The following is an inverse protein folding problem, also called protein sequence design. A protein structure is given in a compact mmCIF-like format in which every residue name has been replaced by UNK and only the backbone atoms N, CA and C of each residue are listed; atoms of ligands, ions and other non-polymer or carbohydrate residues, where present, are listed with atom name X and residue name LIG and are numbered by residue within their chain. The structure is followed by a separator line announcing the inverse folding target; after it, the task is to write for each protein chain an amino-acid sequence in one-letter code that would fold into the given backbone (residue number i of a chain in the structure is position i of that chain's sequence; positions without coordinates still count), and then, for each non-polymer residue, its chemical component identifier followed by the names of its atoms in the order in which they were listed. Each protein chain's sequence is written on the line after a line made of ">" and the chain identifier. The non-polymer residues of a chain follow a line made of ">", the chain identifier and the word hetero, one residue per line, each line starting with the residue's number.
data_IF_313396251811
#
_entry.id   IF_313396251811
#
_cell.length_a   1.000
_cell.length_b   1.000
_cell.length_c   1.000
_cell.angle_alpha   90.00
_cell.angle_beta   90.00
_cell.angle_gamma   90.00
#
_symmetry.space_group_name_H-M   'P 1'
#
loop_
_entity.id
_entity.type
_entity.pdbx_description
1 polymer ?
#
# COMPACT_ATOMS: atom_id res chain seq x y z
N UNK A 1 -24.02 6.59 -27.45
CA UNK A 1 -24.04 7.64 -26.52
C UNK A 1 -24.01 7.05 -24.93
N UNK A 2 -23.40 6.96 -24.17
CA UNK A 2 -23.23 6.58 -23.17
C UNK A 2 -22.77 7.15 -22.18
N UNK A 3 -23.60 8.23 -21.82
CA UNK A 3 -23.71 9.41 -20.06
C UNK A 3 -23.94 9.13 -19.60
N UNK A 4 -24.44 7.88 -18.69
CA UNK A 4 -24.95 7.71 -17.06
C UNK A 4 -23.84 7.72 -15.87
N UNK A 5 -22.58 7.63 -16.34
CA UNK A 5 -21.61 8.10 -15.24
C UNK A 5 -21.36 8.95 -14.42
N UNK A 6 -21.78 10.07 -15.25
CA UNK A 6 -21.28 11.37 -14.93
C UNK A 6 -21.81 12.07 -13.81
N UNK A 7 -23.40 11.47 -13.55
CA UNK A 7 -24.34 11.89 -12.88
C UNK A 7 -23.90 11.33 -11.31
N UNK A 8 -24.12 9.64 -11.06
CA UNK A 8 -23.62 9.25 -10.36
C UNK A 8 -22.80 9.58 -9.25
N UNK A 9 -21.29 9.96 -10.03
CA UNK A 9 -20.39 10.05 -9.18
C UNK A 9 -20.62 11.53 -8.54
N UNK A 10 -21.38 12.47 -9.26
CA UNK A 10 -21.34 13.72 -8.13
C UNK A 10 -22.77 13.99 -7.47
N UNK A 11 -23.87 12.71 -7.29
CA UNK A 11 -24.64 12.78 -6.20
C UNK A 11 -23.93 11.98 -4.98
N UNK A 12 -23.16 11.20 -5.53
CA UNK A 12 -22.10 10.27 -4.39
C UNK A 12 -21.22 10.83 -3.30
N UNK A 13 -20.78 11.73 -4.07
CA UNK A 13 -20.04 12.98 -3.41
C UNK A 13 -20.57 13.76 -2.90
N UNK A 14 -21.52 14.78 -2.40
CA UNK A 14 -22.15 15.52 -2.23
C UNK A 14 -22.56 14.70 -1.14
N UNK A 15 -23.23 13.63 -1.06
CA UNK A 15 -23.93 12.78 0.32
C UNK A 15 -23.03 12.50 1.37
N UNK A 16 -21.61 11.83 0.79
CA UNK A 16 -20.89 11.84 1.67
C UNK A 16 -20.04 12.51 2.22
N UNK A 17 -20.05 13.70 1.69
CA UNK A 17 -19.25 14.86 2.33
C UNK A 17 -19.86 15.62 2.87
N UNK A 18 -21.24 15.24 2.95
CA UNK A 18 -22.10 16.11 4.08
C UNK A 18 -21.82 15.49 5.59
N UNK A 19 -21.50 14.32 5.39
CA UNK A 19 -21.88 13.23 6.58
C UNK A 19 -20.17 12.70 7.15
N UNK A 20 -19.24 13.41 6.29
CA UNK A 20 -17.59 12.88 6.52
C UNK A 20 -17.62 14.00 7.93
N UNK A 21 -17.90 15.14 8.22
CA UNK A 21 -17.20 16.01 9.03
C UNK A 21 -16.77 15.19 10.25
N UNK A 22 -17.28 14.56 10.43
CA UNK A 22 -16.89 13.88 12.16
C UNK A 22 -15.80 13.20 11.85
N UNK A 23 -15.36 12.36 11.27
CA UNK A 23 -14.84 11.44 10.74
C UNK A 23 -12.82 12.00 9.90
N UNK A 24 -13.78 12.97 9.61
CA UNK A 24 -12.42 13.86 8.83
C UNK A 24 -11.00 13.87 9.67
N UNK A 25 -11.73 15.25 10.96
CA UNK A 25 -10.24 15.38 11.68
C UNK A 25 -9.23 14.28 12.55
N UNK A 26 -10.12 13.03 12.93
CA UNK A 26 -9.59 11.88 13.56
C UNK A 26 -8.82 11.40 11.79
N UNK A 27 -8.90 11.29 10.87
CA UNK A 27 -8.48 10.73 9.95
C UNK A 27 -7.09 11.60 9.25
N UNK A 28 -7.23 12.66 9.29
CA UNK A 28 -6.03 13.87 9.28
C UNK A 28 -5.23 13.96 10.12
N UNK A 29 -5.46 13.60 11.92
CA UNK A 29 -4.73 13.14 12.51
C UNK A 29 -4.06 12.01 13.01
N UNK A 30 -4.84 10.80 12.33
CA UNK A 30 -3.65 9.46 12.52
C UNK A 30 -2.94 8.98 11.21
N UNK A 31 -3.31 9.93 10.19
CA UNK A 31 -2.72 10.11 9.05
C UNK A 31 -1.08 10.90 9.06
N UNK A 32 -1.34 11.89 9.42
CA UNK A 32 -0.35 12.73 9.37
C UNK A 32 0.35 12.87 10.77
N UNK A 33 0.09 11.94 11.86
CA UNK A 33 0.67 11.87 12.82
C UNK A 33 0.28 10.05 13.25
N UNK A 34 0.50 9.15 12.90
CA UNK A 34 0.62 7.61 12.78
C UNK A 34 1.07 7.37 14.53
N UNK A 35 2.11 7.60 15.40
CA UNK A 35 2.87 7.20 16.78
C UNK A 35 3.25 6.46 16.67
N UNK A 36 3.95 5.81 16.06
CA UNK A 36 5.06 4.94 16.31
C UNK A 36 5.93 4.88 15.16
N UNK A 37 7.22 5.21 15.04
CA UNK A 37 7.78 5.41 14.44
C UNK A 37 9.22 4.07 14.85
N UNK A 38 9.64 3.55 13.61
CA UNK A 38 10.66 2.31 13.66
C UNK A 38 11.99 2.78 12.94
N UNK A 39 13.02 2.47 13.34
CA UNK A 39 13.99 2.31 12.40
C UNK A 39 14.26 1.23 11.31
N UNK A 40 13.92 1.28 9.68
CA UNK A 40 14.55 0.25 9.23
C UNK A 40 15.65 0.37 8.46
N UNK A 41 16.36 -0.83 9.03
CA UNK A 41 17.72 -0.93 8.54
C UNK A 41 17.73 -1.56 6.98
N UNK A 42 16.66 -1.91 6.32
CA UNK A 42 17.10 -2.66 5.28
C UNK A 42 16.11 -1.93 3.97
N UNK A 43 16.64 -1.00 3.13
CA UNK A 43 16.21 -0.29 1.80
C UNK A 43 15.72 -1.91 0.94
N UNK A 44 14.65 -2.27 0.10
CA UNK A 44 14.53 -3.00 -0.54
C UNK A 44 14.50 -2.51 -2.12
N UNK A 45 15.37 -2.81 -2.53
CA UNK A 45 15.83 -2.46 -4.15
C UNK A 45 14.59 -3.06 -4.86
N UNK A 46 13.89 -2.72 -5.43
CA UNK A 46 13.03 -3.20 -6.39
C UNK A 46 12.93 -3.61 -7.58
N UNK A 47 12.96 -4.83 -8.08
CA UNK A 47 12.84 -5.54 -9.67
C UNK A 47 12.19 -4.52 -10.66
N UNK A 48 12.43 -5.01 -11.78
CA UNK A 48 11.78 -3.71 -12.82
C UNK A 48 10.11 -4.89 -12.88
N UNK A 49 10.12 -5.82 -12.67
CA UNK A 49 8.74 -6.47 -12.27
C UNK A 49 8.28 -6.09 -10.96
N UNK A 50 7.44 -5.59 -10.22
CA UNK A 50 7.11 -5.49 -9.61
C UNK A 50 5.81 -6.62 -8.90
N UNK A 51 6.14 -7.73 -8.47
CA UNK A 51 5.12 -8.83 -8.09
C UNK A 51 4.29 -8.18 -6.85
N UNK A 52 2.50 -8.87 -6.70
CA UNK A 52 2.70 -9.01 -5.68
C UNK A 52 2.92 -9.26 -4.33
N UNK A 53 2.89 -8.20 -3.42
CA UNK A 53 2.86 -8.76 -2.04
C UNK A 53 1.54 -9.25 -1.42
N UNK A 54 1.21 -10.53 -0.89
CA UNK A 54 -0.19 -10.95 -1.20
C UNK A 54 -0.47 -10.21 0.28
N UNK A 55 -1.68 -9.61 0.24
CA UNK A 55 -2.53 -8.91 1.44
C UNK A 55 -1.45 -7.74 2.41
N UNK A 56 -0.48 -7.34 1.65
CA UNK A 56 0.63 -6.33 1.73
C UNK A 56 0.78 -5.06 1.42
N UNK A 57 0.92 -3.85 2.01
CA UNK A 57 1.25 -2.91 1.88
C UNK A 57 2.54 -2.43 1.86
N UNK A 58 2.69 -1.96 0.96
CA UNK A 58 4.33 -1.39 0.38
C UNK A 58 4.48 -0.02 1.21
N UNK A 59 4.96 0.43 1.90
CA UNK A 59 4.86 1.55 2.80
C UNK A 59 4.50 2.16 4.10
N UNK A 60 5.25 3.05 4.35
CA UNK A 60 6.21 3.59 5.47
C UNK A 60 6.71 2.67 6.31
N UNK A 61 7.10 1.73 6.27
CA UNK A 61 8.05 0.87 6.97
C UNK A 61 8.55 1.24 8.59
N UNK A 62 8.70 2.46 8.14
CA UNK A 62 9.18 3.12 10.09
C UNK A 62 8.38 3.62 10.46
N UNK A 63 6.84 3.46 10.23
CA UNK A 63 5.84 3.75 10.93
C UNK A 63 4.52 2.80 10.76
N UNK A 64 3.86 2.83 12.25
CA UNK A 64 2.52 1.95 12.21
C UNK A 64 1.62 3.08 13.11
N UNK A 65 0.26 2.64 13.20
CA UNK A 65 -0.80 3.33 14.16
C UNK A 65 -0.17 3.14 15.83
N UNK A 66 -0.11 3.97 15.90
CA UNK A 66 0.15 3.36 17.63
C UNK A 66 -1.08 2.86 18.06
N UNK A 67 -1.03 1.96 19.52
CA UNK A 67 -2.00 1.58 20.32
C UNK A 67 -2.79 2.42 20.49
N UNK A 68 -2.91 3.84 20.61
CA UNK A 68 -4.19 4.87 21.05
C UNK A 68 -4.22 5.43 19.75
N UNK A 69 -3.97 5.39 18.57
CA UNK A 69 -4.25 5.47 16.98
C UNK A 69 -5.36 4.26 17.28
N UNK A 70 -4.54 3.11 16.98
CA UNK A 70 -5.45 1.35 16.35
C UNK A 70 -6.61 1.66 17.41
N UNK A 71 -6.64 1.81 18.87
CA UNK A 71 -8.16 1.94 19.56
C UNK A 71 -9.08 2.87 19.20
N UNK A 72 -8.63 4.17 18.53
CA UNK A 72 -9.40 5.29 18.37
C UNK A 72 -10.19 5.30 17.02
N UNK A 73 -9.08 4.26 16.04
CA UNK A 73 -9.67 3.91 14.47
C UNK A 73 -11.24 3.16 14.45
N UNK A 74 -10.92 2.17 15.55
CA UNK A 74 -11.87 1.12 16.27
C UNK A 74 -13.17 1.50 16.65
N UNK A 75 -12.71 2.30 17.30
CA UNK A 75 -14.11 2.90 18.01
C UNK A 75 -14.96 4.18 17.11
N UNK A 76 -14.12 4.78 16.22
CA UNK A 76 -15.04 5.50 15.72
C UNK A 76 -15.00 4.71 13.70
N UNK A 77 -14.92 3.39 13.78
CA UNK A 77 -15.17 2.96 12.15
C UNK A 77 -15.64 3.81 11.79
N UNK A 78 -17.34 3.42 11.87
CA UNK A 78 -18.12 4.00 10.62
C UNK A 78 -18.34 5.97 10.16
N UNK A 79 -17.69 6.70 11.09
CA UNK A 79 -17.40 8.08 10.72
C UNK A 79 -16.46 8.01 10.01
N UNK A 80 -14.92 7.12 10.66
CA UNK A 80 -13.87 7.04 9.66
C UNK A 80 -14.12 6.47 8.58
N UNK A 81 -14.54 5.22 8.19
CA UNK A 81 -14.89 5.12 6.98
C UNK A 81 -15.58 5.67 5.55
N UNK A 82 -16.64 6.39 6.37
CA UNK A 82 -17.42 7.51 5.83
C UNK A 82 -16.28 8.53 5.11
N UNK A 83 -15.31 8.89 6.01
CA UNK A 83 -14.21 10.46 5.75
C UNK A 83 -12.91 9.29 4.79
N UNK A 84 -12.96 8.61 4.83
CA UNK A 84 -12.24 7.88 3.75
C UNK A 84 -12.35 7.69 2.57
N UNK A 85 -14.00 6.91 2.64
CA UNK A 85 -14.52 6.85 0.97
C UNK A 85 -14.67 8.38 0.53
N UNK A 86 -14.92 9.48 1.06
CA UNK A 86 -15.60 10.88 0.56
C UNK A 86 -13.90 11.36 0.36
N UNK A 87 -12.61 10.85 1.12
CA UNK A 87 -11.26 11.04 0.82
C UNK A 87 -10.77 10.64 -0.45
N UNK A 88 -10.59 9.45 -0.77
CA UNK A 88 -10.23 8.55 -1.96
C UNK A 88 -11.17 9.53 -2.88
N UNK A 89 -12.08 9.71 -2.73
CA UNK A 89 -12.73 10.65 -4.36
C UNK A 89 -12.12 11.69 -4.38
N UNK A 90 -11.58 12.68 -3.61
CA UNK A 90 -11.75 14.00 -3.31
C UNK A 90 -9.89 13.75 -3.98
N UNK A 91 -8.87 12.81 -4.08
CA UNK A 91 -7.42 12.60 -4.00
C UNK A 91 -7.12 13.13 -5.59
N UNK A 92 -6.67 14.19 -5.62
CA UNK A 92 -5.95 14.67 -7.03
C UNK A 92 -4.52 14.06 -7.81
N UNK A 93 -4.70 12.99 -7.82
CA UNK A 93 -2.81 12.44 -8.91
C UNK A 93 -1.72 13.36 -9.08
N UNK A 94 -3.03 14.83 -9.66
CA UNK A 94 -1.90 15.91 -10.31
C UNK A 94 -0.93 16.12 -8.65
N UNK A 95 -1.93 16.36 -7.80
CA UNK A 95 -1.09 17.53 -6.36
C UNK A 95 0.15 16.96 -6.02
N UNK A 96 1.21 17.27 -5.31
CA UNK A 96 1.88 17.06 -4.73
C UNK A 96 1.62 16.80 -3.36
N UNK A 97 2.52 15.93 -2.86
CA UNK A 97 2.13 16.35 -0.97
C UNK A 97 1.99 17.65 -0.61
N UNK A 98 2.09 17.80 0.07
CA UNK A 98 2.36 19.14 1.24
C UNK A 98 3.07 18.38 2.56
N UNK A 99 4.42 19.60 2.43
CA UNK A 99 5.20 18.83 3.65
C UNK A 99 4.46 19.13 5.29
N UNK A 100 4.37 17.95 6.29
CA UNK A 100 3.79 18.30 7.17
C UNK A 100 4.34 19.08 8.42
N UNK A 101 3.79 19.25 9.52
CA UNK A 101 5.12 20.39 10.61
C UNK A 101 5.14 18.75 11.64
N UNK A 102 6.25 19.10 11.80
CA UNK A 102 6.55 17.83 12.85
C UNK A 102 5.81 17.77 14.08
N UNK A 103 5.38 16.34 14.32
CA UNK A 103 4.68 15.69 15.39
C UNK A 103 4.38 16.66 16.88
N UNK A 104 3.71 17.28 17.01
CA UNK A 104 3.71 18.13 17.98
C UNK A 104 3.64 16.95 19.26
N UNK A 105 3.30 16.34 19.36
CA UNK A 105 3.32 14.83 20.50
C UNK A 105 3.11 13.41 20.16
N UNK A 106 4.39 13.06 19.77
CA UNK A 106 5.39 12.06 19.87
C UNK A 106 4.84 10.95 20.75
N UNK A 107 4.43 9.93 20.93
CA UNK A 107 4.32 8.94 21.95
C UNK A 107 5.04 8.95 22.41
N UNK A 108 5.59 8.52 23.88
CA UNK A 108 7.01 8.69 24.48
C UNK A 108 7.78 7.37 24.39
N UNK A 109 8.71 7.33 23.43
CA UNK A 109 9.49 6.09 23.83
C UNK A 109 10.47 6.54 22.45
N UNK A 110 10.39 7.06 21.57
CA UNK A 110 11.55 7.31 20.72
C UNK A 110 12.12 8.61 19.87
N UNK A 111 13.48 8.78 19.66
CA UNK A 111 14.21 10.02 19.13
C UNK A 111 13.36 10.92 18.23
N UNK A 112 13.41 11.54 19.11
CA UNK A 112 12.49 12.81 18.14
C UNK A 112 12.43 13.58 16.77
N UNK A 113 13.56 12.75 16.25
CA UNK A 113 13.86 13.59 14.94
C UNK A 113 13.78 12.59 13.43
N UNK A 114 12.19 11.74 13.43
CA UNK A 114 11.75 11.35 12.38
C UNK A 114 10.25 11.01 12.51
N UNK A 115 9.54 11.91 12.79
CA UNK A 115 8.24 12.19 12.62
C UNK A 115 8.09 11.83 11.11
N UNK A 116 7.48 10.51 10.42
CA UNK A 116 7.28 10.20 9.04
C UNK A 116 5.87 9.94 8.85
N UNK A 117 5.07 10.62 9.17
CA UNK A 117 3.49 11.01 8.56
C UNK A 117 3.10 11.47 6.68
N UNK A 118 2.30 11.11 6.37
CA UNK A 118 1.99 11.37 5.10
C UNK A 118 0.82 12.59 4.73
N UNK A 119 0.98 13.57 3.71
CA UNK A 119 -0.05 14.33 3.56
C UNK A 119 -1.60 13.23 3.73
N UNK A 120 -2.72 13.50 4.49
CA UNK A 120 -3.39 12.83 4.54
C UNK A 120 -4.89 13.39 3.35
N UNK A 121 -4.30 14.50 2.56
CA UNK A 121 -5.15 14.56 1.28
C UNK A 121 -3.85 13.87 -0.23
N UNK A 122 -3.32 12.89 -0.02
CA UNK A 122 -2.57 12.63 -1.13
C UNK A 122 -2.81 10.65 -0.74
N UNK A 123 -2.78 10.51 -2.21
CA UNK A 123 -3.12 8.62 -2.22
C UNK A 123 -1.64 8.19 -0.97
N UNK A 124 -1.36 7.55 0.10
CA UNK A 124 -0.63 7.22 0.71
C UNK A 124 -1.06 5.44 1.54
N UNK A 125 -0.02 5.46 1.81
CA UNK A 125 0.27 3.25 2.46
C UNK A 125 -0.61 3.53 3.68
N UNK A 126 -0.96 4.84 4.66
CA UNK A 126 -1.55 4.65 5.59
C UNK A 126 -3.42 4.96 5.48
N UNK A 127 -3.81 5.38 4.52
CA UNK A 127 -5.15 5.44 4.32
C UNK A 127 -5.41 4.24 3.95
N UNK A 128 -4.56 3.33 2.57
CA UNK A 128 -4.76 2.09 2.79
C UNK A 128 -4.79 0.86 4.27
N UNK A 129 -3.81 1.00 4.80
CA UNK A 129 -3.81 0.17 5.97
C UNK A 129 -5.13 0.79 6.80
N UNK A 130 -5.38 1.76 7.19
CA UNK A 130 -6.85 2.46 7.59
C UNK A 130 -8.00 1.55 6.91
N UNK A 131 -7.72 1.34 5.69
CA UNK A 131 -9.45 0.75 5.33
C UNK A 131 -9.47 -0.85 5.67
N UNK A 132 -7.82 -1.49 5.89
CA UNK A 132 -7.62 -2.86 5.89
C UNK A 132 -8.22 -3.24 8.04
N UNK A 133 -7.26 -2.06 8.29
CA UNK A 133 -7.91 -1.64 10.05
C UNK A 133 -9.07 -2.08 10.15
N UNK A 134 -9.83 -1.20 9.49
CA UNK A 134 -11.40 -1.04 9.60
C UNK A 134 -11.75 -2.20 8.87
N UNK A 135 -11.08 -3.02 8.37
CA UNK A 135 -12.22 -4.07 7.17
C UNK A 135 -13.37 -2.87 6.19
N UNK A 136 -12.93 -1.99 5.74
CA UNK A 136 -13.66 -1.18 5.10
C UNK A 136 -14.17 -1.50 3.89
N UNK A 137 -15.21 -2.85 3.60
CA UNK A 137 -15.87 -3.19 2.31
C UNK A 137 -16.24 -1.90 1.45
N UNK A 138 -16.94 -0.97 2.36
CA UNK A 138 -17.72 -0.53 1.46
C UNK A 138 -16.68 0.74 0.93
N UNK A 139 -15.11 0.69 0.75
CA UNK A 139 -14.86 1.89 0.30
C UNK A 139 -14.54 0.87 -1.36
N UNK A 140 -14.83 0.10 -1.30
CA UNK A 140 -14.67 -0.85 -2.68
C UNK A 140 -14.74 0.34 -4.01
N UNK A 141 -15.71 0.82 -3.88
CA UNK A 141 -16.16 1.69 -5.33
C UNK A 141 -14.87 2.66 -5.53
N UNK A 142 -14.79 3.19 -4.67
CA UNK A 142 -13.75 4.58 -4.69
C UNK A 142 -12.37 3.91 -4.49
N UNK A 143 -11.92 2.87 -4.23
CA UNK A 143 -10.89 1.98 -4.30
C UNK A 143 -10.39 1.81 -5.44
N UNK A 144 -11.40 1.11 -6.71
CA UNK A 144 -11.73 0.84 -7.88
C UNK A 144 -11.44 2.16 -8.50
N UNK A 145 -12.11 3.54 -8.38
CA UNK A 145 -11.98 4.38 -9.22
C UNK A 145 -10.23 5.06 -9.23
N UNK A 146 -9.79 5.09 -7.55
CA UNK A 146 -8.36 5.50 -7.94
C UNK A 146 -7.17 4.95 -7.81
N UNK A 147 -8.07 3.07 -8.17
CA UNK A 147 -6.89 2.31 -9.08
C UNK A 147 -7.30 2.24 -10.49
N UNK A 148 -8.32 2.57 -11.05
CA UNK A 148 -8.34 3.93 -12.50
C UNK A 148 -8.06 4.61 -12.77
N UNK A 149 -7.75 5.74 -12.09
CA UNK A 149 -6.94 6.68 -12.45
C UNK A 149 -5.61 6.68 -12.00
N UNK A 150 -4.95 5.86 -11.33
CA UNK A 150 -3.31 5.40 -11.48
C UNK A 150 -3.03 4.33 -12.67
N UNK A 151 -4.27 3.87 -13.43
CA UNK A 151 -4.20 2.96 -14.20
C UNK A 151 -3.59 3.95 -15.73
N UNK A 152 -4.74 4.98 -15.27
CA UNK A 152 -5.04 6.15 -16.73
C UNK A 152 -3.60 7.06 -16.88
N UNK A 153 -3.13 7.66 -15.16
CA UNK A 153 -2.37 8.36 -15.36
C UNK A 153 -0.98 7.61 -16.04
N UNK A 154 -0.61 6.70 -15.39
CA UNK A 154 0.96 5.62 -15.40
C UNK A 154 1.12 5.72 -16.87
N UNK A 155 -0.32 5.16 -17.99
CA UNK A 155 -0.17 4.56 -18.95
C UNK A 155 -0.16 5.91 -19.50
N UNK A 156 -0.84 7.03 -19.24
CA UNK A 156 -0.33 8.55 -20.39
C UNK A 156 0.75 8.99 -19.73
N UNK A 157 1.43 8.62 -18.67
CA UNK A 157 3.00 8.68 -18.55
C UNK A 157 3.63 8.06 -19.23
N UNK A 158 3.43 6.78 -19.75
CA UNK A 158 4.62 5.69 -20.72
C UNK A 158 4.55 6.38 -22.00
N UNK A 159 3.01 6.43 -22.16
CA UNK A 159 2.97 6.68 -23.61
C UNK A 159 3.45 8.96 -24.28
N UNK A 160 3.54 9.29 -23.48
CA UNK A 160 4.04 11.07 -23.53
C UNK A 160 4.82 10.90 -22.29
N UNK A 161 6.30 11.03 -22.62
CA UNK A 161 7.33 12.12 -21.78
C UNK A 161 6.52 13.36 -21.42
N UNK A 162 5.94 14.10 -22.41
CA UNK A 162 5.31 15.12 -20.95
C UNK A 162 4.42 14.95 -20.43
N UNK A 163 3.57 13.95 -20.20
CA UNK A 163 2.29 13.60 -19.43
C UNK A 163 3.53 13.51 -18.08
N UNK A 164 2.65 14.63 -17.17
CA UNK A 164 3.18 13.98 -15.57
C UNK A 164 2.60 12.74 -15.21
N UNK A 165 3.55 11.59 -14.43
CA UNK A 165 3.26 10.88 -14.09
C UNK A 165 2.26 10.81 -12.53
N UNK A 166 1.43 10.13 -11.93
CA UNK A 166 0.68 10.05 -10.69
C UNK A 166 1.71 10.51 -9.82
N UNK A 167 1.40 11.60 -8.89
CA UNK A 167 2.20 12.08 -7.64
C UNK A 167 1.10 11.02 -6.59
N UNK A 168 2.20 10.02 -5.54
CA UNK A 168 1.82 9.54 -4.45
C UNK A 168 2.85 9.85 -3.44
N UNK A 169 2.35 9.76 -1.88
CA UNK A 169 3.38 9.87 -1.12
C UNK A 169 3.25 8.68 0.08
N UNK A 170 4.47 8.18 -0.05
CA UNK A 170 4.81 7.80 1.32
C UNK A 170 5.76 5.95 0.65
N UNK A 171 5.38 5.90 -0.35
CA UNK A 171 5.98 4.87 -1.00
C UNK A 171 6.96 4.83 -0.92
N UNK A 172 8.11 4.55 -0.37
CA UNK A 172 9.42 4.14 -0.14
C UNK A 172 10.15 3.48 -1.10
N UNK A 173 10.68 4.16 -2.08
CA UNK A 173 11.55 3.05 -3.43
C UNK A 173 13.04 3.71 -2.46
N UNK A 174 13.93 1.95 -2.39
CA UNK A 174 15.57 2.06 -2.67
C UNK A 174 16.02 2.98 -3.92
N UNK A 175 16.44 3.73 -3.79
CA UNK A 175 17.09 4.19 -5.12
C UNK A 175 18.15 3.16 -5.42
N UNK A 176 18.16 2.51 -6.74
CA UNK A 176 19.26 1.78 -6.87
C UNK A 176 20.85 2.02 -6.96
N UNK A 177 20.64 4.04 -6.95
CA UNK A 177 21.24 3.95 -7.90
C UNK A 177 22.03 5.69 -6.77
N UNK A 178 21.95 5.65 -5.49
CA UNK A 178 22.51 6.63 -4.46
C UNK A 178 23.86 6.32 -4.53
N UNK A 179 24.55 7.00 -5.16
CA UNK A 179 26.16 6.26 -4.61
C UNK A 179 25.88 6.71 -2.79
N UNK A 180 26.57 5.67 -2.14
CA UNK A 180 26.73 4.96 -1.18
C UNK A 180 27.54 5.79 -0.24
N UNK A 181 27.10 7.63 -0.05
CA UNK A 181 28.00 8.61 0.77
C UNK A 181 27.91 8.42 2.08
N UNK A 182 27.20 7.13 2.30
CA UNK A 182 27.43 6.73 3.46
C UNK A 182 29.05 6.07 3.78
N UNK A 183 29.49 7.23 5.08
CA UNK A 183 31.03 6.80 4.82
C UNK A 183 31.03 5.40 5.81
N UNK A 184 31.21 4.41 5.14
CA UNK A 184 31.57 3.22 5.91
C UNK A 184 33.11 3.17 6.32
N UNK A 185 33.60 3.44 6.96
CA UNK A 185 34.87 3.67 7.74
C UNK A 185 35.63 2.49 6.80
N UNK A 186 36.86 2.77 5.78
CA UNK A 186 37.87 2.06 4.93
C UNK A 186 39.12 3.02 5.02
N UNK A 187 39.52 2.68 5.90
CA UNK A 187 41.32 2.82 6.08
C UNK A 187 42.27 2.68 4.75
N UNK A 188 41.62 2.61 4.01
CA UNK A 188 42.64 2.17 2.43
C UNK A 188 42.28 3.12 1.71
N UNK A 189 43.16 4.24 1.91
CA UNK A 189 43.42 5.53 0.52
C UNK A 189 44.13 4.76 -0.33
N UNK A 190 43.57 4.01 -1.32
CA UNK A 190 44.24 3.50 -2.45
C UNK A 190 43.71 4.63 -3.41
N UNK A 191 45.11 5.65 -3.86
CA UNK A 191 44.82 6.67 -4.59
C UNK A 191 44.39 6.62 -6.46
N UNK A 192 43.57 6.98 -6.17
CA UNK A 192 42.56 7.21 -7.37
C UNK A 192 41.16 7.17 -7.51
N UNK A 193 40.65 8.08 -6.94
CA UNK A 193 39.33 8.41 -7.07
C UNK A 193 38.54 8.14 -8.42
N UNK A 194 37.71 6.71 -8.82
CA UNK A 194 37.08 6.64 -9.96
C UNK A 194 36.23 7.93 -10.84
N UNK A 195 36.43 8.44 -12.03
CA UNK A 195 35.82 9.25 -12.79
C UNK A 195 34.40 9.50 -12.68
N UNK A 196 34.04 9.49 -10.94
CA UNK A 196 32.61 9.41 -11.28
C UNK A 196 31.86 10.44 -10.38
N UNK A 197 32.80 11.84 -10.29
CA UNK A 197 31.66 13.02 -9.66
C UNK A 197 31.35 14.03 -10.54
N UNK A 198 30.72 14.06 -11.49
CA UNK A 198 29.68 14.55 -12.36
C UNK A 198 28.65 15.00 -11.76
N UNK A 199 28.23 16.01 -11.13
CA UNK A 199 27.06 16.14 -10.32
C UNK A 199 25.86 15.87 -12.23
N UNK A 200 24.83 15.58 -11.17
CA UNK A 200 23.91 14.83 -12.61
C UNK A 200 23.29 16.48 -13.16
N UNK A 201 23.12 16.28 -14.39
CA UNK A 201 22.41 17.51 -15.04
C UNK A 201 21.36 17.97 -14.64
N UNK A 202 20.55 18.73 -14.73
CA UNK A 202 18.67 18.81 -14.24
C UNK A 202 18.24 18.08 -15.38
N UNK A 203 18.37 17.50 -16.72
CA UNK A 203 17.65 16.75 -17.08
C UNK A 203 18.00 15.57 -17.39
N UNK A 204 19.17 14.59 -16.22
CA UNK A 204 19.19 13.74 -15.69
C UNK A 204 18.03 13.76 -14.30
N UNK A 205 18.65 14.77 -13.46
CA UNK A 205 17.40 14.58 -12.86
C UNK A 205 15.55 14.75 -12.80
N UNK A 206 15.31 15.61 -13.62
CA UNK A 206 14.37 15.13 -14.05
C UNK A 206 13.74 14.08 -14.36
N UNK A 207 14.53 12.99 -15.33
CA UNK A 207 14.63 11.53 -15.72
C UNK A 207 14.33 10.62 -14.67
N UNK A 208 15.40 10.79 -13.60
CA UNK A 208 15.20 9.93 -12.39
C UNK A 208 13.91 10.31 -11.74
N UNK A 209 13.83 11.78 -11.61
CA UNK A 209 12.30 11.74 -10.72
C UNK A 209 11.40 11.01 -11.54
N UNK A 210 10.81 11.31 -12.42
CA UNK A 210 10.14 10.99 -13.52
C UNK A 210 10.29 9.08 -13.32
N UNK A 211 10.96 8.55 -13.23
CA UNK A 211 11.10 7.39 -13.31
C UNK A 211 10.46 7.05 -12.11
N UNK A 212 10.72 7.60 -10.72
CA UNK A 212 11.07 7.31 -9.41
C UNK A 212 9.44 7.22 -9.18
N UNK A 213 9.18 8.43 -9.91
CA UNK A 213 7.32 8.63 -9.64
C UNK A 213 6.42 7.64 -10.45
N UNK A 214 6.66 7.51 -11.71
CA UNK A 214 6.58 6.10 -12.02
C UNK A 214 6.78 4.80 -11.61
N UNK A 215 7.21 4.66 -10.87
CA UNK A 215 7.92 3.48 -10.21
C UNK A 215 6.64 3.48 -8.58
N UNK A 216 6.59 4.58 -8.12
CA UNK A 216 5.88 4.50 -6.63
C UNK A 216 4.47 4.48 -7.40
N UNK A 217 3.97 5.04 -8.58
CA UNK A 217 2.59 5.08 -8.81
C UNK A 217 2.11 3.60 -9.56
N UNK A 218 3.02 3.07 -9.85
CA UNK A 218 2.87 1.47 -10.30
C UNK A 218 3.07 0.38 -8.48
N UNK A 219 3.42 0.90 -7.70
CA UNK A 219 3.82 0.34 -6.32
C UNK A 219 2.85 0.83 -5.59
N UNK A 220 2.21 1.77 -5.35
CA UNK A 220 0.62 2.34 -5.15
C UNK A 220 -0.63 1.56 -5.85
N UNK A 221 -0.29 1.88 -7.16
CA UNK A 221 -1.60 0.73 -7.91
C UNK A 221 -1.89 -0.40 -7.46
N UNK A 222 -0.38 -1.25 -7.16
CA UNK A 222 -0.95 -2.68 -7.05
C UNK A 222 -1.09 -2.94 -5.82
N UNK A 223 -0.84 -1.94 -4.63
CA UNK A 223 -1.53 -2.28 -3.19
C UNK A 223 -2.76 -1.77 -2.83
N UNK A 224 -3.24 -0.55 -4.00
CA UNK A 224 -4.60 -0.60 -4.32
C UNK A 224 -5.24 -1.80 -4.53
N UNK A 225 -4.72 -2.54 -5.15
CA UNK A 225 -5.48 -3.81 -6.04
C UNK A 225 -5.44 -4.90 -4.69
N UNK A 226 -4.36 -5.03 -4.32
CA UNK A 226 -3.79 -5.78 -2.47
C UNK A 226 -4.82 -5.85 -1.71
N UNK A 227 -5.29 -4.56 -0.93
CA UNK A 227 -6.39 -3.85 -0.44
C UNK A 227 -7.51 -4.07 -0.93
N UNK A 228 -7.98 -3.78 -1.88
CA UNK A 228 -9.56 -4.76 -2.60
C UNK A 228 -8.88 -6.05 -2.86
N UNK A 229 -8.32 -7.03 -2.97
CA UNK A 229 -8.18 -8.70 -2.81
C UNK A 229 -8.79 -8.68 -1.19
N UNK A 230 -7.66 -7.76 -0.66
CA UNK A 230 -7.99 -8.45 1.15
C UNK A 230 -9.17 -8.18 1.51
N UNK A 231 -10.06 -7.31 1.00
CA UNK A 231 -11.49 -6.83 1.92
C UNK A 231 -12.24 -7.68 0.99
N UNK A 232 -12.10 -8.56 -0.04
CA UNK A 232 -13.12 -9.34 -0.63
C UNK A 232 -12.59 -10.33 -0.69
N UNK A 233 -11.72 -11.15 0.09
CA UNK A 233 -10.91 -12.04 0.52
C UNK A 233 -11.75 -12.34 1.99
N UNK A 234 -12.07 -11.21 3.49
CA UNK A 234 -11.65 -11.19 4.11
C UNK A 234 -13.74 -11.54 4.39
N UNK A 235 -14.34 -11.38 3.44
CA UNK A 235 -15.87 -11.72 3.01
C UNK A 235 -16.02 -13.31 2.62
N UNK A 236 -15.01 -13.55 2.24
CA UNK A 236 -14.70 -14.90 1.70
C UNK A 236 -15.92 -14.94 0.23
N UNK A 237 -15.41 -13.99 -0.53
CA UNK A 237 -16.06 -13.67 -1.35
C UNK A 237 -15.70 -14.90 -2.49
N UNK A 238 -17.15 -15.76 -3.46
CA UNK A 238 -16.93 -17.13 -3.61
C UNK A 238 -16.22 -16.23 -4.99
N UNK A 239 -16.76 -15.38 -6.03
CA UNK A 239 -16.07 -15.18 -7.01
C UNK A 239 -14.68 -14.52 -7.12
N UNK A 240 -14.14 -14.00 -5.54
CA UNK A 240 -12.90 -13.61 -5.58
C UNK A 240 -11.86 -14.70 -5.61
N UNK A 241 -12.26 -15.61 -4.52
CA UNK A 241 -11.48 -17.11 -4.09
C UNK A 241 -11.57 -17.96 -5.66
N UNK A 242 -12.02 -17.72 -6.83
CA UNK A 242 -11.84 -18.65 -7.71
C UNK A 242 -10.90 -18.02 -8.94
N UNK A 243 -10.22 -16.64 -8.52
CA UNK A 243 -9.42 -15.70 -9.18
C UNK A 243 -7.89 -17.08 -9.37
N UNK A 244 -7.27 -16.66 -10.25
CA UNK A 244 -5.94 -17.18 -10.63
C UNK A 244 -5.16 -16.01 -9.72
N UNK A 245 -5.34 -15.39 -8.95
CA UNK A 245 -4.15 -14.75 -7.83
C UNK A 245 -4.82 -15.14 -6.36
N UNK A 246 -5.53 -15.68 -6.43
CA UNK A 246 -6.21 -16.83 -4.97
C UNK A 246 -5.39 -18.17 -5.22
N UNK A 247 -5.67 -18.86 -6.30
CA UNK A 247 -4.82 -20.10 -6.41
C UNK A 247 -3.68 -19.79 -6.46
N UNK A 248 -2.59 -19.27 -6.97
CA UNK A 248 -1.61 -18.38 -7.06
C UNK A 248 -1.11 -18.43 -5.32
N UNK A 249 -1.65 -17.33 -4.55
CA UNK A 249 -1.41 -17.22 -3.36
C UNK A 249 -1.53 -18.56 -2.17
N UNK A 250 -2.13 -19.66 -2.86
CA UNK A 250 -2.50 -20.75 -1.96
C UNK A 250 -1.30 -21.79 -2.09
N UNK A 251 -0.94 -21.43 -3.66
CA UNK A 251 0.14 -22.47 -4.36
C UNK A 251 1.57 -21.83 -3.47
N UNK A 252 1.67 -20.33 -3.48
CA UNK A 252 2.95 -20.14 -2.81
C UNK A 252 2.66 -19.96 -1.44
N UNK A 253 1.45 -20.37 -0.44
CA UNK A 253 1.76 -20.84 0.81
C UNK A 253 2.43 -22.28 0.72
N UNK A 254 1.84 -23.28 0.34
CA UNK A 254 2.41 -24.36 -0.08
C UNK A 254 3.78 -24.55 -0.32
N UNK A 255 4.18 -23.87 -1.16
CA UNK A 255 5.86 -23.27 -1.40
C UNK A 255 6.39 -23.15 -0.39
N UNK A 256 6.47 -22.04 0.38
CA UNK A 256 6.93 -21.68 1.83
C UNK A 256 6.60 -22.25 2.81
N UNK A 257 5.63 -23.38 2.63
CA UNK A 257 5.45 -24.69 4.29
C UNK A 257 6.87 -25.34 3.85
N UNK A 258 6.67 -26.00 2.96
CA UNK A 258 8.06 -26.88 2.05
C UNK A 258 9.27 -26.19 2.38
N UNK A 259 9.38 -25.07 2.25
CA UNK A 259 10.90 -24.55 2.58
C UNK A 259 10.98 -24.02 4.08
N UNK A 260 10.14 -24.24 5.18
CA UNK A 260 9.85 -24.25 6.18
C UNK A 260 10.36 -25.45 7.05
N UNK A 261 9.53 -26.63 5.83
CA UNK A 261 9.57 -28.22 6.63
C UNK A 261 8.77 -28.52 7.39
N UNK A 262 7.93 -27.89 6.91
CA UNK A 262 6.39 -28.19 7.76
C UNK A 262 5.15 -28.39 6.36
N UNK A 263 5.70 -29.39 5.75
CA UNK A 263 4.81 -29.07 4.45
C UNK A 263 3.50 -30.65 4.74
N UNK A 264 4.14 -31.29 6.13
CA UNK A 264 2.65 -32.25 6.42
C UNK A 264 2.30 -32.06 6.98
N UNK A 265 2.23 -30.57 7.25
CA UNK A 265 0.64 -29.96 8.14
C UNK A 265 -0.92 -30.30 7.82
N UNK A 266 -1.57 -30.76 8.25
CA UNK A 266 -2.88 -30.64 7.79
C UNK A 266 -3.90 -29.39 8.38
N UNK A 267 -4.94 -29.14 6.96
CA UNK A 267 -5.69 -28.02 7.67
C UNK A 267 -6.59 -28.86 9.02
N UNK A 268 -6.74 -27.72 9.42
CA UNK A 268 -7.30 -27.90 10.92
C UNK A 268 -6.63 -28.54 11.81
N UNK A 269 -5.41 -28.35 12.19
CA UNK A 269 -4.77 -29.02 12.97
C UNK A 269 -4.15 -27.79 13.95
N UNK A 270 -4.07 -28.17 15.23
CA UNK A 270 -3.32 -26.42 15.61
C UNK A 270 -2.05 -26.70 15.78
N UNK A 271 -1.40 -25.32 15.42
CA UNK A 271 0.04 -24.91 15.35
C UNK A 271 0.84 -25.55 16.65
N UNK A 272 1.81 -26.21 15.95
CA UNK A 272 2.96 -26.82 17.22
C UNK A 272 3.68 -25.82 17.75
N UNK A 273 3.95 -26.10 19.11
CA UNK A 273 4.67 -24.65 19.23
C UNK A 273 6.21 -24.33 18.77
N UNK A 274 6.35 -25.08 18.37
CA UNK A 274 8.16 -24.42 17.16
C UNK A 274 7.20 -23.71 16.16
N UNK A 275 6.13 -24.07 15.57
CA UNK A 275 5.71 -23.14 14.50
C UNK A 275 4.93 -21.78 14.78
N UNK A 276 4.57 -21.96 16.51
CA UNK A 276 4.44 -20.31 17.15
C UNK A 276 5.77 -19.87 17.24
N UNK A 277 6.52 -20.57 17.74
CA UNK A 277 7.59 -19.97 18.47
C UNK A 277 8.23 -19.25 16.38
N UNK A 278 8.38 -19.50 15.51
CA UNK A 278 8.61 -19.50 14.32
C UNK A 278 7.22 -17.85 13.92
N UNK A 279 6.32 -17.66 14.82
CA UNK A 279 5.82 -16.75 14.54
C UNK A 279 4.43 -16.87 13.39
N UNK A 280 4.41 -18.25 13.48
CA UNK A 280 3.13 -18.33 12.35
C UNK A 280 2.57 -18.56 12.29
N UNK A 281 0.95 -18.59 11.52
CA UNK A 281 -0.26 -17.89 11.70
C UNK A 281 -1.00 -18.83 10.68
N UNK A 282 -2.41 -19.39 11.20
CA UNK A 282 -3.08 -19.89 10.36
C UNK A 282 -4.20 -19.11 9.20
N UNK A 283 -3.94 -19.31 8.38
CA UNK A 283 -4.65 -18.85 7.22
C UNK A 283 -6.19 -19.06 7.05
N UNK A 284 -7.33 -18.26 7.11
CA UNK A 284 -8.53 -18.59 7.43
C UNK A 284 -9.67 -18.95 6.42
N UNK A 285 -9.26 -19.11 5.24
CA UNK A 285 -9.35 -19.50 4.17
C UNK A 285 -8.92 -20.48 3.46
N UNK A 286 -7.56 -21.38 3.35
CA UNK A 286 -6.86 -22.31 2.96
C UNK A 286 -6.36 -22.95 4.19
N UNK A 287 -6.96 -22.52 5.41
CA UNK A 287 -6.12 -23.69 6.80
C UNK A 287 -4.78 -23.79 6.44
N UNK A 288 -4.07 -23.42 5.79
CA UNK A 288 -2.63 -23.54 5.54
C UNK A 288 -1.41 -22.55 6.95
N UNK A 289 -0.40 -22.92 7.47
CA UNK A 289 -0.09 -21.79 8.05
C UNK A 289 0.83 -21.00 6.87
N UNK A 290 1.18 -19.62 7.74
CA UNK A 290 2.30 -18.90 6.75
C UNK A 290 2.76 -17.92 7.81
N UNK A 291 3.94 -17.80 7.53
CA UNK A 291 4.73 -16.87 8.13
C UNK A 291 4.38 -15.13 8.40
N UNK A 292 4.06 -14.73 9.26
CA UNK A 292 3.54 -13.20 9.54
C UNK A 292 4.31 -12.56 8.85
N UNK A 293 5.51 -12.32 8.96
CA UNK A 293 6.57 -11.54 8.04
C UNK A 293 6.87 -11.69 6.54
N UNK A 294 6.58 -13.16 6.55
CA UNK A 294 6.68 -13.83 4.84
C UNK A 294 5.60 -13.52 3.93
N UNK A 295 5.67 -12.45 3.46
CA UNK A 295 4.85 -12.26 2.38
C UNK A 295 4.87 -13.93 1.26
N UNK A 296 3.63 -13.36 0.59
CA UNK A 296 3.81 -14.80 -0.77
C UNK A 296 4.10 -13.71 -1.54
N UNK A 297 4.96 -13.98 -2.40
CA UNK A 297 5.31 -12.75 -3.54
C UNK A 297 4.35 -13.79 -4.78
N UNK A 298 3.72 -13.03 -5.29
CA UNK A 298 3.22 -13.53 -6.89
C UNK A 298 3.38 -12.87 -7.98
N UNK A 299 3.93 -13.53 -9.05
CA UNK A 299 3.98 -11.88 -10.29
C UNK A 299 2.96 -11.64 -10.65
N UNK A 300 2.53 -10.05 -10.90
CA UNK A 300 1.87 -9.35 -11.23
C UNK A 300 1.40 -9.57 -12.85
N UNK A 301 0.65 -9.62 -12.93
CA UNK A 301 -0.11 -9.88 -14.21
C UNK A 301 -1.70 -8.99 -14.62
N UNK A 302 -1.51 -8.09 -15.85
CA UNK A 302 -3.10 -7.34 -16.10
C UNK A 302 -4.12 -8.20 -15.50
N UNK A 303 -3.75 -10.00 -16.31
CA UNK A 303 -5.32 -10.65 -15.91
C UNK A 303 -5.69 -11.03 -14.32
N UNK A 304 -5.23 -11.07 -13.56
CA UNK A 304 -5.16 -11.36 -12.29
C UNK A 304 -5.29 -10.14 -11.54
N UNK A 305 -5.11 -8.88 -12.26
CA UNK A 305 -5.56 -7.12 -11.45
C UNK A 305 -7.28 -7.15 -11.65
N UNK A 306 -7.73 -7.53 -13.25
CA UNK A 306 -8.67 -7.47 -13.95
C UNK A 306 -9.55 -8.55 -13.49
N UNK A 307 -9.44 -9.86 -13.14
CA UNK A 307 -10.24 -10.82 -12.27
C UNK A 307 -10.26 -10.16 -11.20
N UNK A 308 -9.43 -9.72 -10.35
CA UNK A 308 -9.92 -9.00 -8.74
C UNK A 308 -10.53 -7.47 -8.85
N UNK A 309 -10.56 -6.90 -9.86
CA UNK A 309 -11.24 -5.92 -10.37
C UNK A 309 -12.90 -6.29 -10.43
N UNK A 310 -12.70 -7.05 -11.47
CA UNK A 310 -14.43 -7.93 -11.84
C UNK A 310 -14.85 -8.11 -10.62
N UNK A 311 -13.89 -9.05 -9.73
CA UNK A 311 -15.14 -9.66 -8.14
C UNK A 311 -15.31 -8.42 -7.69
N UNK A 312 -14.33 -6.92 -7.49
CA UNK A 312 -14.89 -6.30 -6.80
C UNK A 312 -16.12 -5.13 -7.40
N UNK A 313 -15.92 -5.31 -8.59
CA UNK A 313 -17.27 -4.36 -9.35
C UNK A 313 -18.66 -5.26 -9.26
N UNK A 314 -18.71 -6.91 -8.98
CA UNK A 314 -19.68 -7.61 -9.15
C UNK A 314 -19.96 -7.28 -7.62
N UNK A 315 -19.15 -7.66 -6.69
CA UNK A 315 -19.47 -7.17 -5.25
C UNK A 315 -20.36 -5.91 -4.99
N UNK A 316 -19.85 -4.95 -5.52
CA UNK A 316 -20.55 -3.82 -5.41
C UNK A 316 -21.99 -3.76 -6.31
N UNK A 317 -22.01 -4.76 -7.19
CA UNK A 317 -23.29 -4.71 -7.48
C UNK A 317 -24.56 -5.46 -6.99
N UNK A 318 -24.07 -6.61 -5.89
CA UNK A 318 -24.86 -7.63 -5.41
C UNK A 318 -25.27 -6.71 -3.68
N UNK A 319 -24.36 -5.87 -3.47
CA UNK A 319 -24.22 -5.21 -2.55
C UNK A 319 -24.42 -3.20 -2.45
N UNK A 320 -25.40 -2.70 -3.15
CA UNK A 320 -25.41 -1.58 -3.50
C UNK A 320 -25.50 -0.92 -2.31
#
# INVERSE_FOLDING_TARGET
>A
MKWPMFFGNLLLVANLNAQAAEGTELLDKVISYPGSYSQVCDVFTSPTDIPYRAFEISGHREATFSRVKSAAIKENRESLVRAVRARLLAIDLAKPARSLPVDPSPDENENHEISSGADPMTLNPFLLDLIRETHAIEALQELLIIEGKLVKGIASAKDDAKAAPPVVDGWLVAEENEPSTSPVGSDDIGENPPESEKDPTPEEIARLDRKNHLFQARVAQRDVVMTIALLLREKSYAPYLKTTFEAAYAKGLKAQLKDEGVDDFKPGDPLTPDMEKMQMQIDKITGLPFLKFRSVTIPYSRESRDEIRAAAAQWISEHP
#
